data_IF_798098985109
#
_entry.id   IF_798098985109
#
_cell.length_a   1.000
_cell.length_b   1.000
_cell.length_c   1.000
_cell.angle_alpha   90.00
_cell.angle_beta   90.00
_cell.angle_gamma   90.00
#
_symmetry.space_group_name_H-M   'P 1'
#
loop_
_entity.id
_entity.type
_entity.pdbx_description
1 polymer ?
#
# COMPACT_ATOMS: atom_id res chain seq x y z
N UNK A 1 -28.34 -65.10 36.99
CA UNK A 1 -28.10 -63.34 38.44
C UNK A 1 -29.98 -63.19 38.65
N UNK A 2 -30.04 -62.22 37.46
CA UNK A 2 -31.72 -61.52 37.78
C UNK A 2 -32.93 -62.46 38.38
N UNK A 3 -32.76 -63.64 37.66
CA UNK A 3 -33.91 -64.60 38.73
C UNK A 3 -33.79 -64.87 39.72
N UNK A 4 -32.47 -64.98 40.58
CA UNK A 4 -32.75 -65.00 42.31
C UNK A 4 -32.77 -63.91 43.08
N UNK A 5 -33.04 -63.36 42.48
CA UNK A 5 -32.95 -61.59 43.46
C UNK A 5 -34.46 -61.56 43.59
N UNK A 6 -35.55 -62.06 42.78
CA UNK A 6 -36.69 -61.94 42.77
C UNK A 6 -37.81 -62.56 43.78
N UNK A 7 -36.84 -64.08 44.44
CA UNK A 7 -37.76 -64.88 45.55
C UNK A 7 -37.83 -64.90 46.63
N UNK A 8 -37.16 -63.49 47.38
CA UNK A 8 -36.58 -62.84 48.60
C UNK A 8 -37.42 -62.00 49.23
N UNK A 9 -38.83 -61.18 48.43
CA UNK A 9 -39.10 -60.64 48.79
C UNK A 9 -40.96 -60.71 48.74
N UNK A 10 -41.19 -61.65 49.78
CA UNK A 10 -42.59 -61.94 50.52
C UNK A 10 -42.60 -61.69 51.56
N UNK A 11 -42.99 -59.89 51.60
CA UNK A 11 -43.88 -59.78 52.84
C UNK A 11 -43.98 -58.12 52.35
N UNK A 12 -45.27 -57.96 51.52
CA UNK A 12 -45.91 -56.57 51.12
C UNK A 12 -47.27 -56.98 51.03
N UNK A 13 -48.49 -56.95 51.52
CA UNK A 13 -50.01 -56.97 51.41
C UNK A 13 -50.27 -56.93 49.62
N UNK A 14 -50.48 -58.29 49.14
CA UNK A 14 -51.32 -58.42 47.87
C UNK A 14 -52.84 -57.87 47.85
N UNK A 15 -52.96 -57.38 46.57
CA UNK A 15 -54.22 -56.65 46.31
C UNK A 15 -54.92 -57.89 45.56
N UNK A 16 -56.33 -58.51 46.46
CA UNK A 16 -57.19 -59.55 46.43
C UNK A 16 -57.43 -60.08 44.92
N UNK A 17 -57.16 -59.08 43.92
CA UNK A 17 -58.34 -59.07 42.70
C UNK A 17 -57.18 -59.08 41.35
N UNK A 18 -56.20 -59.20 41.71
CA UNK A 18 -54.78 -59.64 40.60
C UNK A 18 -53.89 -60.66 40.61
N UNK A 19 -54.46 -62.08 40.01
CA UNK A 19 -53.45 -62.89 39.65
C UNK A 19 -51.78 -62.94 39.99
N UNK A 20 -51.83 -63.93 41.29
CA UNK A 20 -50.47 -64.11 41.88
C UNK A 20 -48.97 -63.91 40.84
N UNK A 21 -49.09 -64.79 39.44
CA UNK A 21 -47.77 -64.48 38.63
C UNK A 21 -48.28 -63.09 38.44
N UNK A 22 -48.92 -62.08 37.97
CA UNK A 22 -48.91 -60.76 37.40
C UNK A 22 -48.59 -60.11 38.74
N UNK A 23 -49.15 -60.52 39.90
CA UNK A 23 -48.63 -59.72 41.09
C UNK A 23 -47.07 -59.71 41.23
N UNK A 24 -46.53 -60.51 40.86
CA UNK A 24 -44.80 -61.11 41.25
C UNK A 24 -44.51 -60.47 40.01
N UNK A 25 -44.89 -60.43 38.73
CA UNK A 25 -44.25 -59.84 37.43
C UNK A 25 -44.07 -58.29 37.56
N UNK A 26 -45.35 -57.41 37.88
CA UNK A 26 -45.12 -56.17 38.53
C UNK A 26 -44.40 -55.41 39.67
N UNK A 27 -44.30 -56.24 40.62
CA UNK A 27 -43.39 -55.77 41.63
C UNK A 27 -41.95 -55.47 40.68
N UNK A 28 -41.61 -57.20 40.52
CA UNK A 28 -39.97 -57.37 39.63
C UNK A 28 -39.80 -56.14 38.80
N UNK A 29 -40.60 -56.13 37.96
CA UNK A 29 -40.50 -54.62 37.01
C UNK A 29 -40.54 -53.22 37.41
N UNK A 30 -41.45 -52.94 39.30
CA UNK A 30 -41.02 -51.86 39.71
C UNK A 30 -39.74 -51.61 40.36
N UNK A 31 -39.57 -53.08 40.88
CA UNK A 31 -38.20 -53.27 41.46
C UNK A 31 -36.56 -53.13 40.26
N UNK A 32 -37.07 -53.37 39.14
CA UNK A 32 -36.12 -52.98 38.36
C UNK A 32 -36.26 -51.84 37.81
N UNK A 33 -37.37 -51.35 37.68
CA UNK A 33 -37.28 -49.59 37.35
C UNK A 33 -36.38 -48.97 38.44
N UNK A 34 -36.66 -48.97 39.48
CA UNK A 34 -36.42 -48.57 41.07
C UNK A 34 -34.29 -48.83 40.37
N UNK A 35 -34.23 -49.92 40.82
CA UNK A 35 -32.57 -50.33 40.52
C UNK A 35 -32.00 -49.71 38.89
N UNK A 36 -32.44 -49.58 38.02
CA UNK A 36 -32.13 -48.97 36.75
C UNK A 36 -32.21 -47.12 37.34
N UNK A 37 -33.26 -46.57 37.80
CA UNK A 37 -32.94 -45.53 38.18
C UNK A 37 -32.58 -44.72 39.58
N UNK A 38 -31.72 -45.73 39.95
CA UNK A 38 -30.43 -45.74 41.14
C UNK A 38 -29.24 -45.88 40.50
N UNK A 39 -29.40 -46.46 39.13
CA UNK A 39 -28.07 -47.26 38.86
C UNK A 39 -27.71 -45.52 37.84
N UNK A 40 -29.06 -45.09 37.41
CA UNK A 40 -28.51 -43.93 36.21
C UNK A 40 -28.81 -42.60 37.22
N UNK A 41 -28.72 -42.77 38.38
CA UNK A 41 -28.47 -41.75 39.26
C UNK A 41 -27.48 -42.01 40.09
N UNK A 42 -26.68 -43.50 40.07
CA UNK A 42 -25.22 -43.25 40.27
C UNK A 42 -24.58 -43.09 39.12
N UNK A 43 -24.70 -43.31 37.81
CA UNK A 43 -23.96 -42.93 36.58
C UNK A 43 -23.77 -41.87 36.44
N UNK A 44 -25.27 -40.70 36.44
CA UNK A 44 -25.79 -39.75 36.76
C UNK A 44 -24.52 -38.80 38.23
N UNK A 45 -23.83 -39.17 38.34
CA UNK A 45 -22.69 -38.37 38.99
C UNK A 45 -22.94 -37.22 37.96
N UNK A 46 -23.10 -35.81 38.01
CA UNK A 46 -22.96 -34.82 37.81
C UNK A 46 -20.51 -35.16 38.33
N UNK A 47 -20.45 -35.46 36.55
CA UNK A 47 -18.84 -35.60 36.76
C UNK A 47 -18.63 -33.83 37.04
N UNK A 48 -18.00 -33.85 38.49
CA UNK A 48 -17.52 -32.64 39.01
C UNK A 48 -16.67 -32.31 37.56
N UNK A 49 -17.16 -31.39 36.27
CA UNK A 49 -15.96 -30.78 35.43
C UNK A 49 -14.99 -30.13 36.93
N UNK A 50 -14.33 -31.17 37.17
CA UNK A 50 -13.00 -30.40 37.81
C UNK A 50 -12.49 -29.55 36.87
N UNK A 51 -12.49 -28.25 36.92
CA UNK A 51 -12.11 -27.10 36.17
C UNK A 51 -10.77 -27.32 36.05
N UNK A 52 -9.97 -28.28 34.66
CA UNK A 52 -8.77 -28.80 34.41
C UNK A 52 -7.89 -27.36 34.69
N UNK A 53 -6.95 -26.90 35.48
CA UNK A 53 -6.15 -26.34 35.48
C UNK A 53 -5.38 -26.11 34.12
N UNK A 54 -5.44 -25.48 32.98
CA UNK A 54 -4.78 -24.97 31.75
C UNK A 54 -4.33 -23.80 31.18
N UNK A 55 -3.39 -23.49 30.56
CA UNK A 55 -3.11 -22.57 29.95
C UNK A 55 -3.12 -22.70 28.33
N UNK A 56 -3.97 -21.98 27.29
CA UNK A 56 -3.56 -22.41 26.25
C UNK A 56 -3.13 -21.32 25.47
N UNK A 57 -2.19 -21.19 24.69
CA UNK A 57 -1.78 -19.92 23.44
C UNK A 57 -2.30 -20.00 22.12
N UNK A 58 -3.05 -19.76 20.97
CA UNK A 58 -3.41 -19.41 19.67
C UNK A 58 -2.76 -19.59 19.35
N UNK A 59 -1.38 -19.17 18.70
CA UNK A 59 -0.34 -19.23 18.07
C UNK A 59 0.91 -19.58 18.74
N UNK A 60 1.34 -20.72 19.06
CA UNK A 60 2.33 -21.46 20.06
C UNK A 60 4.07 -20.97 19.33
N UNK A 61 3.87 -20.32 18.25
CA UNK A 61 5.13 -20.22 17.12
C UNK A 61 4.75 -19.04 16.22
N UNK A 62 5.00 -17.73 16.96
CA UNK A 62 4.63 -16.81 16.81
C UNK A 62 5.91 -16.54 15.72
N UNK A 63 5.38 -15.67 14.82
CA UNK A 63 6.12 -14.41 13.76
C UNK A 63 5.95 -13.28 13.42
N UNK A 64 6.92 -12.15 14.03
CA UNK A 64 6.83 -10.61 13.44
C UNK A 64 7.96 -10.14 13.08
N UNK A 65 7.60 -8.60 12.25
CA UNK A 65 8.63 -8.13 12.00
C UNK A 65 9.13 -7.02 13.27
N UNK A 66 10.32 -6.64 13.34
CA UNK A 66 11.14 -6.05 13.80
C UNK A 66 10.51 -4.54 14.07
N UNK A 67 10.28 -3.65 15.09
CA UNK A 67 10.16 -2.47 15.28
C UNK A 67 8.20 -2.51 14.91
N UNK A 68 7.75 -3.41 15.07
CA UNK A 68 6.30 -3.90 14.86
C UNK A 68 5.67 -4.12 16.31
N UNK A 69 4.28 -4.44 16.52
CA UNK A 69 3.79 -5.06 17.70
C UNK A 69 3.22 -6.38 17.35
N UNK A 70 3.15 -7.50 18.15
CA UNK A 70 2.99 -8.65 18.22
C UNK A 70 2.08 -8.83 19.84
N UNK A 71 0.93 -9.45 19.36
CA UNK A 71 -0.09 -9.92 20.56
C UNK A 71 0.05 -11.52 20.43
N UNK A 72 0.38 -11.66 22.15
CA UNK A 72 -0.02 -13.29 22.37
C UNK A 72 -1.10 -13.52 22.66
N UNK A 73 -2.44 -13.88 21.74
CA UNK A 73 -3.05 -14.34 22.14
C UNK A 73 -3.33 -15.63 22.94
N UNK A 74 -4.15 -15.44 24.76
CA UNK A 74 -3.81 -16.65 25.62
C UNK A 74 -5.27 -16.45 26.58
N UNK A 75 -5.29 -18.09 26.87
CA UNK A 75 -6.34 -18.37 27.82
C UNK A 75 -5.83 -18.97 28.65
N UNK A 76 -6.57 -18.93 30.20
CA UNK A 76 -6.17 -20.13 31.37
C UNK A 76 -7.58 -20.20 31.93
N UNK A 77 -7.74 -21.28 32.56
CA UNK A 77 -8.39 -21.74 33.95
C UNK A 77 -7.95 -22.58 35.04
N UNK A 78 -9.26 -22.44 35.80
CA UNK A 78 -8.68 -22.89 37.06
C UNK A 78 -10.11 -22.99 37.80
N UNK A 79 -10.96 -23.98 38.76
CA UNK A 79 -12.08 -24.00 39.36
C UNK A 79 -12.60 -22.68 40.14
N UNK A 80 -13.77 -22.80 39.79
CA UNK A 80 -14.89 -22.09 40.38
C UNK A 80 -14.34 -21.39 41.37
N UNK A 81 -14.14 -22.21 42.59
CA UNK A 81 -13.70 -22.24 43.98
C UNK A 81 -13.06 -21.09 43.93
N UNK A 82 -11.85 -20.94 43.47
CA UNK A 82 -10.85 -19.93 43.43
C UNK A 82 -10.49 -18.82 42.93
N UNK A 83 -9.90 -17.54 43.66
CA UNK A 83 -9.62 -16.91 43.16
C UNK A 83 -8.49 -16.20 42.42
N UNK A 84 -8.18 -15.42 41.52
CA UNK A 84 -6.71 -15.49 41.16
C UNK A 84 -6.69 -13.88 41.54
N UNK A 85 -5.21 -13.95 42.31
CA UNK A 85 -4.53 -13.06 42.90
C UNK A 85 -3.50 -12.67 42.46
N UNK A 86 -2.88 -13.03 41.68
CA UNK A 86 -1.61 -12.41 40.90
C UNK A 86 -1.79 -12.87 39.60
N UNK A 87 -0.78 -12.47 38.22
CA UNK A 87 -0.34 -12.69 37.02
C UNK A 87 0.90 -12.21 36.83
N UNK A 88 1.48 -12.89 36.07
CA UNK A 88 2.79 -12.89 35.22
C UNK A 88 3.10 -13.45 34.28
N UNK A 89 4.18 -12.89 33.33
CA UNK A 89 3.82 -13.43 32.13
C UNK A 89 5.54 -13.28 32.22
N UNK A 90 6.81 -14.20 31.72
CA UNK A 90 7.98 -14.28 32.03
C UNK A 90 8.48 -14.78 30.25
N UNK A 91 9.93 -14.47 30.26
CA UNK A 91 10.95 -14.58 29.29
C UNK A 91 11.56 -15.71 29.69
N UNK A 92 11.67 -16.52 28.53
CA UNK A 92 12.85 -17.75 28.94
C UNK A 92 14.39 -16.93 28.38
N UNK A 93 15.67 -17.33 29.18
CA UNK A 93 16.54 -16.74 29.54
C UNK A 93 18.19 -17.48 29.48
N UNK A 94 18.95 -17.48 28.31
CA UNK A 94 19.71 -18.00 29.32
C UNK A 94 20.96 -17.65 30.00
N UNK A 95 21.19 -17.90 31.39
CA UNK A 95 21.67 -17.35 32.75
C UNK A 95 22.99 -18.28 33.26
N UNK A 96 24.54 -18.04 32.80
CA UNK A 96 25.09 -18.89 33.38
C UNK A 96 25.05 -20.05 32.87
N UNK A 97 24.62 -20.36 31.70
CA UNK A 97 24.49 -21.88 30.92
C UNK A 97 23.21 -22.46 31.78
N UNK A 98 22.46 -21.61 32.31
CA UNK A 98 20.89 -22.23 33.01
C UNK A 98 19.70 -21.73 32.37
N UNK A 99 19.07 -22.14 31.81
CA UNK A 99 18.19 -22.02 31.84
C UNK A 99 16.76 -21.11 32.85
N UNK A 100 16.59 -20.21 32.76
CA UNK A 100 16.12 -19.39 33.51
C UNK A 100 14.50 -18.43 33.12
N UNK A 101 13.76 -18.21 33.86
CA UNK A 101 12.39 -17.53 33.47
C UNK A 101 12.17 -16.49 34.62
N UNK A 102 12.95 -15.09 33.67
CA UNK A 102 12.00 -13.80 34.38
C UNK A 102 11.28 -13.26 34.31
N UNK A 103 10.27 -12.76 34.93
CA UNK A 103 9.46 -12.00 34.78
C UNK A 103 9.55 -10.82 33.79
N UNK A 104 8.78 -10.59 33.32
CA UNK A 104 8.56 -9.51 32.31
C UNK A 104 8.79 -7.52 32.69
N UNK A 105 7.98 -7.94 33.88
CA UNK A 105 8.02 -6.70 34.71
C UNK A 105 9.58 -6.08 35.34
N UNK A 106 10.27 -7.60 35.39
CA UNK A 106 11.80 -7.35 36.06
C UNK A 106 12.93 -7.37 34.86
N UNK A 107 12.35 -6.99 33.90
CA UNK A 107 12.87 -6.56 32.61
C UNK A 107 13.13 -5.15 31.85
N UNK A 108 14.04 -4.15 32.16
CA UNK A 108 13.50 -2.70 31.89
C UNK A 108 13.53 -2.61 30.77
N UNK A 109 13.97 -3.44 29.14
CA UNK A 109 13.44 -2.69 28.64
C UNK A 109 11.96 -3.44 27.95
N UNK A 110 10.82 -4.16 28.86
CA UNK A 110 9.96 -4.12 28.73
C UNK A 110 9.33 -3.38 28.97
N UNK A 111 9.39 -2.40 30.30
CA UNK A 111 8.79 -1.46 31.12
C UNK A 111 7.65 -0.53 30.37
N UNK A 112 7.94 -0.53 29.21
CA UNK A 112 6.95 0.78 28.41
C UNK A 112 7.24 0.32 26.95
N UNK A 113 7.01 -1.51 26.85
CA UNK A 113 6.94 -2.13 25.63
C UNK A 113 5.92 -3.43 25.62
N UNK A 114 5.49 -3.23 27.31
CA UNK A 114 4.99 -4.57 27.12
C UNK A 114 3.28 -4.19 27.85
N UNK A 115 2.13 -4.05 27.41
CA UNK A 115 1.02 -4.37 27.31
C UNK A 115 0.24 -5.58 27.59
N UNK A 116 -0.63 -5.71 29.47
CA UNK A 116 -1.42 -7.05 29.62
C UNK A 116 -2.77 -6.50 28.82
N UNK A 117 -3.02 -7.13 28.08
CA UNK A 117 -4.74 -6.88 27.35
C UNK A 117 -5.89 -8.37 28.11
N UNK A 118 -5.15 -9.05 29.13
CA UNK A 118 -5.76 -9.96 29.60
C UNK A 118 -6.49 -9.38 31.12
N UNK A 119 -7.32 -10.29 31.83
CA UNK A 119 -8.36 -10.20 32.99
C UNK A 119 -7.86 -11.04 34.10
N UNK A 120 -8.72 -10.77 35.01
CA UNK A 120 -8.25 -12.28 36.22
C UNK A 120 -9.03 -13.23 36.29
N UNK A 121 -9.71 -13.05 35.01
CA UNK A 121 -10.68 -14.47 35.03
C UNK A 121 -10.03 -15.32 34.07
N UNK A 122 -10.11 -15.71 32.46
CA UNK A 122 -9.46 -16.38 31.78
C UNK A 122 -8.60 -15.65 30.53
N UNK A 123 -8.55 -14.29 30.58
CA UNK A 123 -8.17 -13.95 29.10
C UNK A 123 -6.37 -13.84 29.88
N UNK A 124 -5.56 -13.85 29.04
CA UNK A 124 -4.58 -13.65 29.48
C UNK A 124 -3.80 -13.34 28.37
N UNK A 125 -4.23 -12.53 27.27
CA UNK A 125 -3.15 -11.63 26.20
C UNK A 125 -1.81 -10.65 26.63
N UNK A 126 -0.95 -10.73 25.79
CA UNK A 126 0.13 -9.74 26.21
C UNK A 126 0.25 -9.06 24.66
N UNK A 127 0.17 -7.95 24.94
CA UNK A 127 1.01 -7.49 23.42
C UNK A 127 2.41 -7.05 23.89
N UNK A 128 3.47 -6.83 22.83
CA UNK A 128 4.46 -6.22 22.69
C UNK A 128 4.91 -5.34 21.84
N UNK A 129 5.11 -4.39 21.91
CA UNK A 129 5.45 -3.42 21.14
C UNK A 129 6.97 -3.06 20.73
N UNK A 130 7.38 -2.74 19.42
CA UNK A 130 8.45 -2.15 19.19
C UNK A 130 9.46 -3.00 19.24
N UNK A 131 9.08 -3.94 18.81
CA UNK A 131 10.10 -5.50 18.74
C UNK A 131 11.62 -5.33 18.88
N UNK A 132 12.49 -6.04 19.53
CA UNK A 132 13.55 -6.15 18.73
C UNK A 132 14.06 -7.12 18.79
N UNK A 133 15.55 -7.43 18.46
CA UNK A 133 15.73 -8.58 17.94
C UNK A 133 15.95 -9.67 19.55
N UNK A 134 16.09 -9.29 20.45
CA UNK A 134 16.43 -9.79 22.01
C UNK A 134 14.86 -10.16 22.16
N UNK A 135 13.56 -9.30 21.72
CA UNK A 135 12.43 -10.15 21.93
C UNK A 135 12.75 -11.29 21.12
N UNK A 136 13.20 -12.03 20.38
CA UNK A 136 13.24 -13.35 20.17
C UNK A 136 13.40 -14.27 21.39
N UNK A 137 12.63 -15.20 21.39
CA UNK A 137 12.48 -16.44 22.29
C UNK A 137 10.88 -16.82 22.79
N UNK A 138 11.03 -17.67 24.10
CA UNK A 138 9.96 -18.49 24.71
C UNK A 138 9.02 -17.50 25.88
N UNK A 139 8.07 -17.24 25.89
CA UNK A 139 7.40 -16.25 26.82
C UNK A 139 6.52 -17.50 27.17
N UNK A 140 6.26 -17.47 28.46
CA UNK A 140 5.67 -18.12 29.55
C UNK A 140 4.51 -17.62 30.66
N UNK A 141 3.42 -18.17 30.75
CA UNK A 141 2.50 -17.55 31.58
C UNK A 141 2.23 -17.72 32.76
N UNK A 142 2.18 -17.10 33.83
CA UNK A 142 1.95 -17.67 35.02
C UNK A 142 0.65 -17.12 35.67
N UNK A 143 -0.35 -17.89 36.85
CA UNK A 143 -1.28 -17.28 37.22
C UNK A 143 -1.02 -17.62 38.90
N UNK A 144 -1.82 -17.09 39.89
CA UNK A 144 -1.39 -17.84 41.13
C UNK A 144 -2.87 -17.09 42.03
N UNK A 145 -3.33 -18.06 42.20
CA UNK A 145 -5.06 -17.90 43.35
C UNK A 145 -4.53 -17.84 44.34
N UNK A 146 -5.72 -17.88 45.23
CA UNK A 146 -5.72 -17.77 46.85
C UNK A 146 -5.42 -19.05 47.34
N UNK A 147 -5.10 -19.84 46.71
CA UNK A 147 -4.74 -21.56 47.05
C UNK A 147 -3.58 -21.89 46.54
N UNK A 148 -3.38 -21.63 45.06
CA UNK A 148 -2.29 -22.32 44.65
C UNK A 148 -2.00 -21.21 43.18
N UNK A 149 -0.34 -21.75 42.88
CA UNK A 149 0.50 -21.42 41.94
C UNK A 149 0.38 -21.92 40.65
N UNK A 150 -0.24 -21.44 39.68
CA UNK A 150 0.10 -22.33 38.80
C UNK A 150 1.31 -21.60 37.42
N UNK A 151 2.03 -22.01 36.70
CA UNK A 151 2.84 -21.73 35.08
C UNK A 151 1.95 -22.66 34.14
N UNK A 152 2.20 -21.88 33.07
CA UNK A 152 2.18 -22.36 31.81
C UNK A 152 2.99 -23.83 31.69
N UNK A 153 2.36 -25.21 30.96
CA UNK A 153 2.83 -25.96 30.55
C UNK A 153 3.55 -25.55 28.66
N UNK A 154 3.00 -25.08 28.13
CA UNK A 154 3.64 -24.41 26.83
C UNK A 154 4.08 -23.27 27.08
N UNK A 155 4.43 -23.09 26.42
CA UNK A 155 4.97 -21.70 25.71
C UNK A 155 4.88 -20.98 24.50
N UNK A 156 4.88 -19.49 24.05
CA UNK A 156 4.63 -19.22 22.99
C UNK A 156 6.42 -18.79 22.45
N UNK A 157 6.62 -18.96 21.30
CA UNK A 157 8.01 -18.99 20.91
C UNK A 157 7.90 -17.65 19.88
N UNK A 158 8.32 -16.63 20.01
CA UNK A 158 8.83 -15.73 19.48
C UNK A 158 9.39 -15.52 18.25
N UNK A 159 9.38 -15.70 17.15
CA UNK A 159 10.77 -15.17 15.81
C UNK A 159 10.44 -13.38 15.27
N UNK A 160 11.12 -12.91 16.17
CA UNK A 160 11.54 -11.56 15.50
C UNK A 160 12.39 -11.32 13.68
N UNK A 161 11.83 -10.96 12.89
CA UNK A 161 12.51 -10.69 11.70
C UNK A 161 12.48 -9.91 10.40
N UNK A 162 13.07 -9.51 10.05
CA UNK A 162 13.44 -8.10 8.83
C UNK A 162 12.87 -8.44 8.01
N UNK A 163 12.12 -7.76 7.07
CA UNK A 163 11.92 -7.52 6.08
C UNK A 163 12.89 -7.74 5.19
N UNK A 164 13.21 -8.01 3.74
CA UNK A 164 14.55 -8.01 2.42
C UNK A 164 12.85 -8.01 1.47
N UNK A 165 13.14 -6.84 0.30
CA UNK A 165 12.27 -6.83 -0.92
C UNK A 165 13.39 -7.18 -1.55
N UNK A 166 13.18 -7.75 -2.63
CA UNK A 166 13.59 -8.46 -3.57
C UNK A 166 13.09 -8.17 -4.58
N UNK A 167 13.51 -7.55 -5.83
CA UNK A 167 13.27 -7.55 -7.13
C UNK A 167 14.34 -8.61 -8.24
N UNK A 168 13.37 -9.41 -8.85
CA UNK A 168 14.26 -10.47 -9.86
C UNK A 168 13.22 -9.84 -11.38
N UNK A 169 14.39 -9.89 -12.21
CA UNK A 169 15.95 -9.35 -12.10
C UNK A 169 15.95 -7.90 -11.63
N UNK A 170 16.87 -7.50 -11.13
CA UNK A 170 17.14 -6.49 -10.38
C UNK A 170 17.56 -5.13 -12.35
N UNK A 171 17.83 -5.95 -13.04
CA UNK A 171 18.17 -4.91 -14.50
C UNK A 171 17.63 -5.75 -15.76
N UNK A 172 16.36 -4.85 -16.41
CA UNK A 172 16.03 -5.98 -17.05
C UNK A 172 15.14 -4.58 -18.51
N UNK A 173 14.96 -5.14 -19.31
CA UNK A 173 14.93 -4.55 -20.68
C UNK A 173 13.10 -4.20 -20.62
N UNK A 174 12.95 -2.58 -20.77
CA UNK A 174 11.02 -2.87 -21.12
C UNK A 174 10.33 -3.46 -22.01
N UNK A 175 9.30 -4.29 -21.57
CA UNK A 175 8.89 -4.91 -21.78
C UNK A 175 9.31 -6.43 -21.24
N UNK A 176 9.99 -6.64 -20.35
CA UNK A 176 10.78 -7.94 -19.90
C UNK A 176 9.67 -8.45 -18.42
N UNK A 177 9.46 -9.57 -17.78
CA UNK A 177 8.83 -9.64 -16.81
C UNK A 177 9.73 -9.32 -15.72
N UNK A 178 8.91 -9.01 -14.92
CA UNK A 178 9.87 -8.63 -13.41
C UNK A 178 9.11 -9.49 -12.07
N UNK A 179 9.54 -9.79 -11.02
CA UNK A 179 8.95 -10.16 -9.50
C UNK A 179 9.55 -9.71 -8.68
N UNK A 180 8.52 -9.26 -7.76
CA UNK A 180 8.80 -8.77 -6.21
C UNK A 180 8.76 -9.73 -5.48
N UNK A 181 9.78 -10.25 -4.54
CA UNK A 181 9.78 -10.99 -3.54
C UNK A 181 9.99 -10.20 -2.79
N UNK A 182 8.95 -10.77 -1.21
CA UNK A 182 9.29 -10.00 0.18
C UNK A 182 9.26 -10.88 1.07
N UNK A 183 11.04 -11.27 1.28
CA UNK A 183 11.18 -12.16 2.01
C UNK A 183 11.21 -12.08 3.80
N UNK A 184 11.49 -12.90 4.18
CA UNK A 184 11.42 -12.87 5.90
C UNK A 184 11.97 -14.72 6.14
N UNK A 185 12.72 -14.62 7.23
CA UNK A 185 13.46 -15.25 8.13
C UNK A 185 11.97 -16.40 8.45
N UNK A 186 10.74 -16.22 8.71
CA UNK A 186 9.34 -17.10 8.82
C UNK A 186 8.20 -16.61 8.33
N UNK A 187 7.61 -17.21 8.10
CA UNK A 187 5.92 -16.72 7.43
C UNK A 187 5.14 -16.14 8.18
N UNK A 188 5.31 -14.94 7.07
CA UNK A 188 4.47 -13.74 7.74
C UNK A 188 3.16 -14.01 6.95
N UNK A 189 1.57 -13.03 7.21
CA UNK A 189 1.21 -12.79 6.73
C UNK A 189 0.98 -12.24 5.52
N UNK A 190 -0.01 -11.42 4.93
CA UNK A 190 0.23 -10.96 3.03
C UNK A 190 1.01 -9.59 3.23
N UNK A 191 2.22 -9.29 2.25
CA UNK A 191 2.70 -8.72 2.48
C UNK A 191 1.93 -7.32 1.06
N UNK A 192 2.45 -5.97 1.19
CA UNK A 192 2.44 -5.05 0.47
C UNK A 192 3.49 -4.38 -0.44
N UNK A 193 3.56 -3.79 -1.51
CA UNK A 193 4.55 -2.96 -2.11
C UNK A 193 4.72 -1.78 -2.22
N UNK A 194 5.30 -0.92 -2.17
CA UNK A 194 5.31 0.51 -2.22
C UNK A 194 6.95 0.24 -3.20
N UNK A 195 6.17 1.45 -4.73
CA UNK A 195 7.27 2.39 -4.88
C UNK A 195 7.31 3.82 -5.12
N UNK A 196 8.41 4.46 -4.19
CA UNK A 196 8.59 5.63 -4.26
C UNK A 196 7.10 6.58 -3.17
N UNK A 197 7.05 5.53 -2.39
CA UNK A 197 5.64 6.06 -1.37
C UNK A 197 4.45 5.99 -2.12
N UNK A 198 4.41 5.08 -3.53
CA UNK A 198 3.06 5.10 -3.66
C UNK A 198 2.76 2.90 -3.27
N UNK A 199 1.44 3.11 -3.56
CA UNK A 199 1.17 1.25 -3.40
C UNK A 199 1.49 0.45 -5.08
N UNK A 200 1.99 -0.42 -5.16
CA UNK A 200 1.93 -1.37 -6.32
C UNK A 200 1.20 -2.48 -5.92
N UNK A 201 0.33 -2.33 -7.15
CA UNK A 201 -1.09 -3.12 -7.22
C UNK A 201 -0.77 -5.05 -7.53
N UNK A 202 0.44 -5.01 -7.88
CA UNK A 202 0.77 -6.53 -8.61
C UNK A 202 2.01 -6.56 -8.45
N UNK A 203 2.93 -7.82 -7.86
CA UNK A 203 4.41 -7.75 -7.43
C UNK A 203 4.85 -8.70 -8.72
N UNK A 204 4.02 -9.03 -9.55
CA UNK A 204 4.24 -9.44 -10.66
C UNK A 204 3.84 -8.33 -12.30
N UNK A 205 4.41 -8.15 -13.20
CA UNK A 205 4.55 -7.49 -13.81
C UNK A 205 5.38 -7.38 -15.50
N UNK A 206 5.11 -6.61 -16.19
CA UNK A 206 5.86 -6.49 -17.60
C UNK A 206 6.55 -5.05 -17.59
N UNK A 207 7.77 -4.78 -17.33
CA UNK A 207 8.57 -3.80 -17.04
C UNK A 207 8.49 -2.92 -17.82
N UNK A 208 7.87 -1.19 -17.89
CA UNK A 208 7.88 0.02 -18.85
C UNK A 208 8.66 1.19 -17.70
N UNK A 209 9.09 1.77 -18.88
CA UNK A 209 10.46 2.48 -18.35
C UNK A 209 9.95 3.44 -16.79
N UNK A 210 8.91 3.78 -16.84
CA UNK A 210 8.34 4.42 -15.63
C UNK A 210 8.32 3.43 -14.25
N UNK A 211 8.50 2.05 -14.68
CA UNK A 211 8.86 1.17 -13.27
C UNK A 211 10.00 1.30 -12.62
N UNK A 212 11.41 1.80 -13.26
CA UNK A 212 12.65 1.82 -12.80
C UNK A 212 12.12 2.41 -11.73
N UNK A 213 12.94 2.54 -10.36
CA UNK A 213 12.82 3.14 -9.58
C UNK A 213 13.43 2.26 -8.27
N UNK A 214 12.61 2.55 -6.76
CA UNK A 214 13.14 1.94 -5.57
C UNK A 214 11.60 1.15 -5.18
N UNK A 215 12.06 -0.12 -5.13
CA UNK A 215 10.72 -0.63 -4.17
C UNK A 215 10.81 -1.05 -2.60
N UNK A 216 9.98 -0.89 -1.89
CA UNK A 216 10.02 -1.64 -0.79
C UNK A 216 8.69 -2.64 -0.30
N UNK A 217 8.96 -3.22 0.36
CA UNK A 217 7.37 -4.02 1.13
C UNK A 217 7.18 -4.25 2.84
N UNK A 218 6.06 -4.13 2.69
CA UNK A 218 5.64 -4.39 4.68
C UNK A 218 4.45 -5.30 4.62
N UNK A 219 4.17 -5.39 5.97
CA UNK A 219 2.97 -6.44 6.32
C UNK A 219 1.96 -5.41 5.81
N UNK A 220 0.92 -6.48 5.07
CA UNK A 220 -0.55 -5.64 5.46
C UNK A 220 -0.83 -5.57 6.53
N UNK A 221 -1.53 -3.71 6.58
CA UNK A 221 -2.18 -3.44 7.91
C UNK A 221 -1.25 -3.08 8.77
N UNK A 222 0.29 -3.05 8.56
CA UNK A 222 1.46 -2.35 9.47
C UNK A 222 2.48 -1.95 8.45
N UNK A 223 2.22 -1.35 7.45
CA UNK A 223 3.14 -0.32 6.76
C UNK A 223 3.77 0.51 7.29
N UNK A 224 3.93 1.08 8.64
CA UNK A 224 4.84 1.78 9.02
C UNK A 224 6.17 0.92 9.23
N UNK A 225 6.22 -0.23 9.02
CA UNK A 225 7.33 -1.16 9.10
C UNK A 225 7.27 -1.72 8.03
N UNK A 226 8.48 -1.16 7.25
CA UNK A 226 8.86 -1.31 5.91
C UNK A 226 10.62 -2.06 5.17
N UNK A 227 10.46 -3.15 4.79
CA UNK A 227 12.28 -3.32 4.47
C UNK A 227 13.01 -2.49 3.75
N UNK A 228 14.15 -2.27 3.94
CA UNK A 228 14.58 -1.38 2.95
C UNK A 228 14.76 -1.35 1.79
N UNK A 229 14.80 -0.21 0.81
CA UNK A 229 14.44 -0.08 -0.82
C UNK A 229 15.43 -1.02 -1.64
N UNK A 230 14.79 -1.65 -2.80
CA UNK A 230 16.01 -2.06 -3.58
C UNK A 230 14.97 -1.67 -5.14
N UNK A 231 16.40 -1.11 -5.93
CA UNK A 231 16.16 -0.53 -6.73
C UNK A 231 15.89 -1.72 -8.29
N UNK A 232 15.20 -1.26 -9.08
CA UNK A 232 14.34 -1.49 -10.69
C UNK A 232 15.25 -1.00 -11.37
N UNK A 233 16.28 -1.57 -12.43
CA UNK A 233 16.77 -0.62 -13.27
C UNK A 233 16.54 -1.25 -14.54
N UNK A 234 14.97 -0.27 -15.15
CA UNK A 234 14.86 -0.64 -16.88
C UNK A 234 15.22 -0.16 -17.65
N UNK A 235 16.03 -0.55 -18.68
CA UNK A 235 16.72 -0.13 -19.59
C UNK A 235 15.63 -0.03 -20.94
N UNK A 236 15.74 0.81 -21.55
CA UNK A 236 14.95 1.30 -22.70
C UNK A 236 15.67 2.13 -24.14
N UNK A 237 15.20 2.04 -24.75
CA UNK A 237 15.57 3.17 -25.96
C UNK A 237 15.15 4.45 -26.09
N UNK A 238 15.68 5.30 -26.71
CA UNK A 238 15.39 6.91 -26.07
C UNK A 238 13.43 6.90 -26.78
N UNK A 239 13.13 7.67 -25.68
CA UNK A 239 11.41 7.84 -25.71
C UNK A 239 11.25 9.38 -25.45
N UNK A 240 10.06 10.09 -26.12
CA UNK A 240 9.52 11.26 -26.56
C UNK A 240 10.70 12.05 -26.80
N UNK A 241 11.63 12.12 -27.50
CA UNK A 241 12.52 12.83 -28.48
C UNK A 241 12.15 14.12 -28.40
N UNK A 242 12.54 14.79 -28.45
CA UNK A 242 11.93 16.50 -28.76
C UNK A 242 13.26 17.40 -29.30
N UNK A 243 12.53 18.00 -30.33
CA UNK A 243 13.40 19.36 -30.40
C UNK A 243 13.10 20.57 -29.96
N UNK A 244 13.96 21.70 -28.80
CA UNK A 244 13.63 23.02 -29.03
C UNK A 244 15.03 23.82 -29.53
N UNK A 245 14.16 24.85 -29.88
CA UNK A 245 14.51 26.12 -30.92
C UNK A 245 15.02 27.08 -30.14
N UNK A 246 16.27 27.67 -30.45
CA UNK A 246 16.43 28.61 -29.70
C UNK A 246 15.71 29.85 -29.80
N UNK A 247 15.25 30.16 -30.40
CA UNK A 247 14.79 31.26 -30.91
C UNK A 247 13.13 31.16 -31.81
N UNK A 248 11.89 31.53 -31.07
CA UNK A 248 10.89 31.19 -31.52
C UNK A 248 10.31 32.32 -32.64
N UNK A 249 9.99 31.72 -33.79
CA UNK A 249 9.51 32.46 -34.62
C UNK A 249 10.28 32.92 -35.96
N UNK A 250 9.60 33.72 -37.17
CA UNK A 250 10.69 33.80 -38.68
C UNK A 250 12.18 34.32 -38.15
N UNK A 251 12.80 33.50 -38.76
CA UNK A 251 14.59 34.12 -38.88
C UNK A 251 14.75 34.88 -40.00
N UNK A 252 15.65 35.87 -39.49
CA UNK A 252 16.16 36.68 -40.78
C UNK A 252 16.86 35.79 -41.30
N UNK A 253 17.61 36.24 -42.35
CA UNK A 253 18.55 35.92 -43.01
C UNK A 253 20.03 36.27 -42.36
N UNK A 254 20.85 35.36 -42.06
CA UNK A 254 22.33 36.35 -41.10
C UNK A 254 22.08 36.09 -39.97
N UNK A 255 20.99 35.22 -39.52
CA UNK A 255 20.78 35.32 -37.90
C UNK A 255 21.36 33.56 -37.74
N UNK A 256 21.71 33.43 -36.39
CA UNK A 256 22.45 31.95 -35.88
C UNK A 256 20.98 31.59 -35.05
N UNK A 257 20.98 30.12 -34.89
CA UNK A 257 19.66 29.70 -34.27
C UNK A 257 20.39 28.06 -33.71
N UNK A 258 19.96 27.65 -32.69
CA UNK A 258 20.52 26.47 -31.99
C UNK A 258 19.21 25.35 -32.11
N UNK A 259 19.28 24.06 -32.42
CA UNK A 259 18.11 23.21 -32.30
C UNK A 259 18.85 22.08 -31.12
N UNK A 260 18.15 22.28 -30.13
CA UNK A 260 18.83 20.77 -28.79
C UNK A 260 17.78 20.29 -28.74
N UNK A 261 18.29 18.42 -29.23
CA UNK A 261 17.43 17.30 -28.96
C UNK A 261 17.49 16.59 -27.56
N UNK A 262 16.31 16.77 -27.42
CA UNK A 262 16.37 15.86 -25.85
C UNK A 262 15.62 14.69 -26.15
N UNK A 263 15.83 13.61 -24.90
CA UNK A 263 15.23 12.66 -24.70
C UNK A 263 15.45 11.83 -23.54
N UNK A 264 14.11 10.83 -23.39
CA UNK A 264 14.16 10.15 -21.96
C UNK A 264 15.19 8.90 -22.28
N UNK A 265 16.19 8.14 -22.04
CA UNK A 265 16.86 6.99 -22.27
C UNK A 265 17.68 6.31 -21.35
N UNK A 266 17.46 4.95 -20.76
CA UNK A 266 18.20 4.45 -20.47
C UNK A 266 19.07 3.25 -20.59
N UNK A 267 20.74 2.68 -21.09
CA UNK A 267 21.21 3.98 -20.86
C UNK A 267 20.96 5.36 -21.66
N UNK A 268 21.36 6.40 -20.85
CA UNK A 268 21.44 7.47 -21.57
C UNK A 268 21.48 7.32 -23.24
N UNK A 269 21.23 8.14 -24.32
CA UNK A 269 21.69 8.07 -25.77
C UNK A 269 22.90 8.82 -25.84
N UNK A 270 23.98 7.94 -26.66
CA UNK A 270 25.61 7.64 -27.10
C UNK A 270 25.17 8.41 -28.27
N UNK A 271 24.20 8.71 -29.30
CA UNK A 271 24.58 9.84 -30.83
C UNK A 271 23.22 9.91 -30.61
N UNK A 272 23.34 11.49 -31.53
CA UNK A 272 22.11 12.11 -32.04
C UNK A 272 22.45 12.92 -33.34
N UNK A 273 21.69 12.33 -34.48
CA UNK A 273 21.58 12.54 -35.94
C UNK A 273 20.55 13.35 -36.00
N UNK A 274 20.97 14.62 -37.35
CA UNK A 274 20.04 15.51 -38.00
C UNK A 274 20.17 15.39 -39.20
N UNK A 275 18.40 15.47 -39.08
CA UNK A 275 17.84 15.16 -40.59
C UNK A 275 17.08 16.63 -41.15
N UNK A 276 17.40 16.66 -42.46
CA UNK A 276 16.58 17.71 -43.45
C UNK A 276 15.54 17.97 -44.26
N UNK A 277 14.30 17.92 -44.05
CA UNK A 277 13.71 17.82 -45.73
C UNK A 277 13.21 19.07 -46.19
N UNK A 278 12.99 19.19 -47.02
CA UNK A 278 12.80 20.33 -48.54
C UNK A 278 11.48 20.04 -48.75
N UNK A 279 10.31 19.35 -48.87
CA UNK A 279 9.09 19.09 -49.37
C UNK A 279 9.48 18.60 -50.68
N UNK A 280 10.86 18.34 -51.24
CA UNK A 280 10.31 16.65 -52.32
C UNK A 280 11.05 15.71 -51.61
N UNK A 281 10.75 14.45 -51.67
CA UNK A 281 10.90 12.95 -50.92
C UNK A 281 12.11 13.18 -50.29
N UNK A 282 13.28 14.00 -50.47
CA UNK A 282 14.61 13.99 -50.03
C UNK A 282 15.04 14.29 -48.53
N UNK A 283 15.41 13.39 -47.84
CA UNK A 283 15.61 12.99 -46.58
C UNK A 283 17.20 13.68 -46.68
N UNK A 284 17.80 14.34 -46.08
CA UNK A 284 19.30 14.90 -45.96
C UNK A 284 19.77 14.75 -44.37
N UNK A 285 20.84 14.03 -43.98
CA UNK A 285 21.50 14.59 -42.95
C UNK A 285 22.12 15.56 -42.92
N UNK A 286 22.00 16.75 -41.46
CA UNK A 286 22.69 17.77 -41.62
C UNK A 286 23.46 18.59 -40.66
N UNK A 287 23.73 17.22 -40.21
CA UNK A 287 24.60 16.96 -38.51
C UNK A 287 24.62 16.19 -37.92
N UNK A 288 25.21 16.19 -36.37
CA UNK A 288 25.68 15.13 -35.69
C UNK A 288 25.65 15.86 -34.49
N UNK A 289 25.48 15.12 -33.14
CA UNK A 289 25.24 15.77 -31.63
C UNK A 289 24.20 16.39 -31.18
N UNK A 290 24.21 17.08 -29.39
CA UNK A 290 22.95 16.87 -29.14
C UNK A 290 22.18 18.63 -29.61
N UNK A 291 23.21 19.23 -29.82
CA UNK A 291 22.90 20.62 -30.27
C UNK A 291 23.41 21.01 -32.06
N UNK A 292 22.44 21.08 -32.82
CA UNK A 292 22.66 21.81 -34.11
C UNK A 292 22.79 22.98 -34.11
N UNK A 293 23.81 23.40 -34.65
CA UNK A 293 24.43 25.20 -34.39
C UNK A 293 24.17 25.39 -35.89
N UNK A 294 23.28 26.33 -36.71
CA UNK A 294 23.58 27.12 -37.55
C UNK A 294 23.98 28.30 -37.17
N UNK A 295 25.30 29.20 -37.73
CA UNK A 295 25.42 30.34 -37.11
C UNK A 295 24.99 31.19 -37.76
N UNK A 296 25.00 31.19 -39.35
CA UNK A 296 24.60 32.03 -40.10
C UNK A 296 23.14 31.20 -41.14
N UNK A 297 21.80 31.70 -41.05
CA UNK A 297 21.03 30.98 -41.67
C UNK A 297 20.60 31.97 -43.19
N UNK A 298 20.38 31.47 -44.28
CA UNK A 298 20.04 31.83 -45.23
C UNK A 298 18.50 31.10 -45.53
N UNK A 299 18.33 31.67 -46.81
CA UNK A 299 16.80 30.53 -47.18
C UNK A 299 16.80 29.33 -47.60
N UNK A 300 18.01 28.31 -47.85
CA UNK A 300 18.28 27.23 -48.03
C UNK A 300 18.28 26.32 -46.50
N UNK A 301 17.96 27.42 -45.51
CA UNK A 301 18.47 26.59 -44.45
C UNK A 301 16.58 25.87 -43.72
N UNK A 302 15.80 26.78 -44.38
CA UNK A 302 14.54 26.32 -44.09
C UNK A 302 13.85 25.25 -44.28
N UNK A 303 13.34 24.50 -43.97
CA UNK A 303 12.62 23.18 -44.10
C UNK A 303 12.06 22.73 -42.92
N UNK A 304 12.01 21.14 -42.55
CA UNK A 304 11.05 20.31 -41.69
C UNK A 304 12.77 19.44 -40.91
N UNK A 305 12.92 20.23 -39.59
CA UNK A 305 14.16 19.65 -38.79
C UNK A 305 13.49 17.90 -38.09
N UNK A 306 14.25 17.00 -38.16
CA UNK A 306 14.32 15.93 -37.01
C UNK A 306 15.47 15.49 -36.67
N UNK A 307 15.42 15.46 -35.44
CA UNK A 307 16.52 14.77 -34.75
C UNK A 307 16.02 13.35 -34.38
N UNK A 308 17.34 12.54 -34.58
CA UNK A 308 16.98 11.07 -34.08
C UNK A 308 18.17 10.78 -33.33
N UNK A 309 17.18 10.24 -32.08
CA UNK A 309 18.43 10.32 -30.87
C UNK A 309 18.46 8.41 -30.58
N UNK A 310 19.68 8.21 -30.23
CA UNK A 310 19.72 6.29 -30.36
C UNK A 310 21.04 6.19 -29.13
N UNK A 311 20.61 5.05 -28.78
CA UNK A 311 21.64 4.55 -27.38
C UNK A 311 21.78 2.55 -27.89
N UNK A 312 22.48 1.83 -27.28
CA UNK A 312 22.61 0.56 -27.44
C UNK A 312 21.43 -0.28 -27.69
N UNK A 313 20.28 -0.11 -27.13
CA UNK A 313 18.92 -0.53 -27.68
C UNK A 313 18.01 -0.27 -28.57
N UNK A 314 18.02 0.74 -29.24
CA UNK A 314 17.76 1.37 -30.35
C UNK A 314 17.79 2.67 -30.37
N UNK A 315 16.80 3.49 -31.35
CA UNK A 315 16.50 4.95 -31.72
C UNK A 315 15.20 5.15 -32.00
N UNK A 316 15.29 6.33 -32.09
CA UNK A 316 13.77 6.80 -31.89
C UNK A 316 14.23 8.28 -32.57
N UNK A 317 13.04 9.20 -33.37
CA UNK A 317 13.35 10.23 -33.99
C UNK A 317 12.32 11.65 -33.45
N UNK A 318 12.39 12.68 -33.06
CA UNK A 318 11.66 13.35 -32.58
C UNK A 318 9.98 14.24 -33.48
N UNK A 319 9.28 14.62 -33.25
CA UNK A 319 8.46 15.11 -34.10
C UNK A 319 9.50 16.48 -35.32
N UNK A 320 8.68 16.63 -36.47
CA UNK A 320 9.40 17.68 -37.47
C UNK A 320 9.37 18.68 -36.88
N UNK A 321 9.88 19.95 -36.83
CA UNK A 321 10.03 21.09 -36.12
C UNK A 321 10.41 22.04 -37.75
N UNK A 322 9.62 22.84 -37.83
CA UNK A 322 9.31 23.70 -39.53
C UNK A 322 10.33 24.91 -38.86
N UNK A 323 11.10 25.18 -39.51
CA UNK A 323 12.46 26.26 -39.48
C UNK A 323 12.24 26.88 -40.63
N UNK A 324 11.61 28.54 -40.66
CA UNK A 324 11.54 29.21 -41.59
C UNK A 324 12.62 30.53 -41.85
N UNK A 325 13.12 30.96 -42.26
CA UNK A 325 14.05 31.83 -42.80
C UNK A 325 13.29 32.56 -43.79
N UNK A 326 13.73 33.97 -43.31
CA UNK A 326 12.80 34.96 -43.90
C UNK A 326 13.78 36.44 -44.80
N UNK A 327 13.95 36.28 -46.18
CA UNK A 327 14.49 37.68 -46.22
C UNK A 327 14.57 38.74 -45.76
N UNK A 328 15.23 39.92 -45.68
CA UNK A 328 15.49 40.90 -45.27
C UNK A 328 14.69 42.14 -45.39
N UNK A 329 13.80 41.90 -46.90
CA UNK A 329 12.90 42.74 -47.51
C UNK A 329 11.58 42.26 -46.58
N UNK A 330 11.08 41.37 -46.19
CA UNK A 330 9.79 41.01 -46.03
C UNK A 330 9.94 41.09 -44.10
N UNK A 331 11.09 41.14 -43.48
CA UNK A 331 11.16 42.02 -42.21
C UNK A 331 10.63 43.54 -42.05
N UNK A 332 11.07 44.12 -43.38
CA UNK A 332 11.36 45.56 -43.26
C UNK A 332 9.66 45.79 -43.76
N UNK A 333 8.75 45.04 -44.54
CA UNK A 333 7.86 45.19 -45.01
C UNK A 333 6.45 44.93 -44.21
N UNK A 334 6.90 43.90 -43.17
CA UNK A 334 5.87 43.90 -42.04
C UNK A 334 6.39 44.91 -41.20
N UNK A 335 7.45 45.14 -40.53
CA UNK A 335 7.74 46.34 -39.64
C UNK A 335 6.94 48.09 -40.21
N UNK A 336 7.34 48.58 -41.81
CA UNK A 336 6.39 49.18 -42.53
C UNK A 336 4.65 49.39 -42.62
N UNK A 337 4.59 47.86 -42.77
CA UNK A 337 2.72 47.44 -42.36
C UNK A 337 2.44 47.65 -40.85
N UNK A 338 3.29 47.67 -39.89
CA UNK A 338 2.69 47.07 -38.52
C UNK A 338 2.94 49.34 -38.06
N UNK A 339 3.61 49.53 -38.70
CA UNK A 339 4.24 51.47 -38.12
C UNK A 339 3.08 52.11 -38.73
N UNK A 340 2.69 51.87 -40.40
CA UNK A 340 1.32 52.14 -41.08
C UNK A 340 0.19 52.28 -40.10
N UNK A 341 -0.15 50.88 -39.87
CA UNK A 341 -1.67 50.47 -39.49
C UNK A 341 -1.51 51.23 -37.60
N UNK A 342 -1.14 51.11 -37.40
CA UNK A 342 -0.62 52.45 -35.65
C UNK A 342 -0.53 53.54 -36.53
N UNK A 343 0.44 53.95 -37.21
CA UNK A 343 -0.49 55.66 -37.96
C UNK A 343 -1.89 55.95 -38.30
N UNK A 344 -2.26 54.98 -39.07
CA UNK A 344 -3.95 55.58 -39.47
C UNK A 344 -4.54 55.01 -38.40
N UNK A 345 -4.61 54.40 -37.22
CA UNK A 345 -5.45 53.98 -36.41
C UNK A 345 -5.06 55.38 -35.74
N UNK A 346 -3.89 55.82 -35.32
CA UNK A 346 -3.63 57.40 -33.98
C UNK A 346 -4.38 58.67 -35.00
N UNK A 347 -4.59 58.64 -36.17
CA UNK A 347 -5.11 59.88 -36.77
C UNK A 347 -6.45 59.48 -36.73
N UNK A 348 -6.82 58.11 -36.93
CA UNK A 348 -8.85 57.91 -37.39
C UNK A 348 -9.31 57.70 -35.59
N UNK A 349 -8.55 57.22 -34.84
CA UNK A 349 -9.01 57.37 -33.72
C UNK A 349 -10.12 58.79 -33.03
N UNK A 350 -8.92 60.15 -33.14
CA UNK A 350 -9.61 61.39 -32.74
C UNK A 350 -10.54 61.45 -33.31
N UNK A 351 -10.53 61.02 -35.03
CA UNK A 351 -11.92 61.72 -35.58
C UNK A 351 -13.19 61.00 -35.54
N UNK A 352 -12.76 59.54 -34.78
CA UNK A 352 -13.89 59.09 -34.78
C UNK A 352 -14.17 59.67 -33.49
N UNK A 353 -13.49 59.49 -32.48
CA UNK A 353 -13.82 60.54 -31.45
C UNK A 353 -14.93 61.32 -31.15
N UNK A 354 -14.48 62.52 -32.03
CA UNK A 354 -15.34 63.85 -32.54
C UNK A 354 -16.30 63.43 -32.89
N UNK A 355 -16.77 62.24 -34.07
CA UNK A 355 -17.73 62.15 -34.48
C UNK A 355 -18.56 61.61 -34.07
N UNK A 356 -18.17 60.69 -32.76
CA UNK A 356 -19.09 59.96 -31.94
C UNK A 356 -19.33 61.14 -30.66
N UNK A 357 -18.91 62.16 -30.31
CA UNK A 357 -19.08 63.15 -29.42
C UNK A 357 -20.22 64.07 -30.08
N UNK A 358 -19.76 64.25 -31.33
CA UNK A 358 -20.70 65.55 -32.39
C UNK A 358 -22.11 64.71 -32.22
N UNK A 359 -22.29 63.39 -32.67
CA UNK A 359 -23.43 62.60 -32.71
C UNK A 359 -24.29 62.36 -31.41
N UNK A 360 -23.53 62.38 -30.48
CA UNK A 360 -23.94 62.42 -29.39
C UNK A 360 -24.70 63.89 -28.34
N UNK A 361 -24.02 64.72 -28.91
CA UNK A 361 -24.47 65.71 -29.02
C UNK A 361 -25.75 66.35 -29.51
N UNK A 362 -25.55 66.03 -30.68
CA UNK A 362 -27.16 66.24 -31.45
C UNK A 362 -28.42 65.36 -31.36
N UNK A 363 -27.69 64.06 -30.65
CA UNK A 363 -29.18 63.21 -29.93
C UNK A 363 -29.65 64.01 -28.62
N UNK A 364 -28.59 64.74 -28.18
CA UNK A 364 -29.12 65.59 -27.12
C UNK A 364 -29.84 66.86 -26.66
N UNK A 365 -29.25 67.19 -28.59
CA UNK A 365 -30.23 68.56 -28.11
C UNK A 365 -32.52 68.13 -29.19
N UNK A 366 -32.36 66.68 -29.60
CA UNK A 366 -33.67 66.66 -29.93
C UNK A 366 -34.30 65.84 -28.60
N UNK A 367 -34.22 65.82 -27.49
CA UNK A 367 -34.88 65.43 -26.63
C UNK A 367 -35.42 67.06 -25.50
N UNK A 368 -35.09 68.25 -26.13
CA UNK A 368 -35.19 69.15 -25.38
C UNK A 368 -36.31 69.97 -25.80
N UNK A 369 -36.82 69.37 -26.83
CA UNK A 369 -37.82 70.28 -27.54
C UNK A 369 -39.13 69.74 -27.89
N UNK A 370 -39.28 68.53 -26.78
CA UNK A 370 -41.09 68.55 -26.70
C UNK A 370 -41.78 68.38 -25.52
N UNK A 371 -41.33 69.29 -24.83
CA UNK A 371 -41.92 69.52 -22.91
C UNK A 371 -42.36 70.93 -23.41
N UNK A 372 -43.18 71.55 -24.39
CA UNK A 372 -43.80 73.21 -23.69
C UNK A 372 -44.96 73.34 -24.61
N UNK A 373 -46.32 72.35 -24.75
CA UNK A 373 -47.68 72.80 -25.00
C UNK A 373 -48.40 71.67 -24.39
N UNK A 374 -48.92 71.76 -22.90
CA UNK A 374 -50.32 71.81 -22.77
C UNK A 374 -50.68 72.29 -21.24
N UNK A 375 -51.28 72.76 -21.16
CA UNK A 375 -52.25 73.73 -20.32
C UNK A 375 -52.72 75.26 -20.45
N UNK A 376 -53.97 75.10 -20.93
CA UNK A 376 -55.11 76.01 -21.02
C UNK A 376 -56.10 74.95 -20.78
#
# INVERSE_FOLDING_TARGET
MIQAACCHLKTIKSDPWIPEPLQNWMFCVLYVKKMIAVLVLLIMKPGSLSADWFVTFENPNTCAVKGSSVEFGCSYNYPDMEIVRNIAWYKGKLIDGEWKRIALSDIPSYQNRSEYLGDLQHNCSLEIHDLQDDDAGYYYFRFDTDRYGRRSKGSVYLTVTELKARVNPKRVRAGDAVTLECEASCSLPTTVWFKEGHPVSKPNFMAQAEDAGNYLCAVEGKESVQSDPVTLDVQYSPLNVSVEVSHAGLLAVGSSVNLTCSSAANPAADSYTWYRSTGSSSVLQVGSGQVLCLPSVDLSHSGLYVCQSRNRLGENNSTQVLLTVTGTDIHRLILLVGIGVKVVILLLLPLFIIWAWKRWRNSTADDTESHDYENV
#
